data_IF_263130170423
#
_entry.id   IF_263130170423
#
_cell.length_a   1.000
_cell.length_b   1.000
_cell.length_c   1.000
_cell.angle_alpha   90.00
_cell.angle_beta   90.00
_cell.angle_gamma   90.00
#
_symmetry.space_group_name_H-M   'P 1'
#
loop_
_entity.id
_entity.type
_entity.pdbx_description
1 polymer ?
#
# COMPACT_ATOMS: atom_id res chain seq x y z
N UNK A 1 10.76 -16.64 -16.57
CA UNK A 1 11.10 -16.79 -15.06
C UNK A 1 12.29 -16.20 -14.79
N UNK A 2 12.10 -15.66 -13.20
CA UNK A 2 12.70 -14.59 -12.86
C UNK A 2 13.52 -15.23 -11.80
N UNK A 3 15.10 -15.31 -11.80
CA UNK A 3 16.02 -16.34 -10.57
C UNK A 3 15.18 -17.59 -10.36
N UNK A 4 14.72 -18.92 -11.44
CA UNK A 4 14.15 -19.37 -11.36
C UNK A 4 12.86 -20.03 -10.98
N UNK A 5 12.25 -18.71 -10.77
CA UNK A 5 10.58 -18.65 -10.22
C UNK A 5 9.89 -18.09 -11.52
N UNK A 6 8.41 -18.75 -11.54
CA UNK A 6 7.43 -18.35 -12.04
C UNK A 6 7.08 -17.31 -11.35
N UNK A 7 6.51 -16.11 -12.76
CA UNK A 7 6.00 -14.50 -12.39
C UNK A 7 4.53 -14.81 -13.18
N UNK A 8 3.83 -14.16 -12.54
CA UNK A 8 2.36 -13.84 -13.46
C UNK A 8 2.18 -12.29 -13.00
N UNK A 9 1.56 -11.80 -13.77
CA UNK A 9 1.44 -10.28 -13.77
C UNK A 9 -0.33 -10.46 -13.97
N UNK A 10 -1.00 -9.64 -12.39
CA UNK A 10 -2.43 -9.39 -12.82
C UNK A 10 -2.52 -7.77 -13.15
N UNK A 11 -3.36 -7.79 -14.28
CA UNK A 11 -3.92 -6.92 -14.93
C UNK A 11 -5.55 -6.09 -14.91
N UNK A 12 -5.77 -5.86 -13.29
CA UNK A 12 -7.01 -5.29 -13.61
C UNK A 12 -7.20 -4.19 -14.69
N UNK A 13 -8.62 -4.53 -15.42
CA UNK A 13 -9.24 -3.46 -16.41
C UNK A 13 -10.10 -2.94 -15.96
N UNK A 14 -10.31 -1.53 -16.22
CA UNK A 14 -12.09 -0.99 -16.12
C UNK A 14 -11.84 0.62 -17.03
N UNK A 15 -12.35 0.06 -18.40
CA UNK A 15 -12.13 1.19 -19.42
C UNK A 15 -11.05 1.68 -19.23
N UNK A 16 -9.85 0.28 -19.89
CA UNK A 16 -8.84 1.31 -20.62
C UNK A 16 -8.27 0.96 -21.93
N UNK A 17 -9.56 0.63 -22.84
CA UNK A 17 -9.14 0.45 -24.29
C UNK A 17 -8.02 1.17 -24.73
N UNK A 18 -7.68 2.13 -24.51
CA UNK A 18 -6.39 3.55 -25.04
C UNK A 18 -5.26 2.24 -24.79
N UNK A 19 -5.04 2.13 -23.38
CA UNK A 19 -4.16 1.74 -22.65
C UNK A 19 -3.23 0.39 -22.85
N UNK A 20 -4.25 -0.52 -22.61
CA UNK A 20 -4.22 -1.70 -22.08
C UNK A 20 -3.33 -2.65 -23.03
N UNK A 21 -3.53 -2.10 -24.62
CA UNK A 21 -2.28 -2.63 -25.63
C UNK A 21 -1.19 -2.48 -25.16
N UNK A 22 -0.80 -1.04 -24.81
CA UNK A 22 0.60 -0.86 -25.05
C UNK A 22 0.96 -1.52 -23.43
N UNK A 23 0.60 -1.55 -22.32
CA UNK A 23 0.67 -2.63 -21.21
C UNK A 23 0.99 -3.56 -21.24
N UNK A 24 -0.02 -4.65 -22.09
CA UNK A 24 0.89 -5.59 -22.49
C UNK A 24 1.98 -6.33 -23.54
N UNK A 25 1.99 -5.05 -24.48
CA UNK A 25 3.20 -4.69 -25.33
C UNK A 25 4.54 -4.86 -24.69
N UNK A 26 4.71 -3.68 -23.60
CA UNK A 26 5.59 -3.45 -23.11
C UNK A 26 5.96 -4.41 -21.88
N UNK A 27 5.59 -5.45 -21.59
CA UNK A 27 5.89 -6.51 -20.70
C UNK A 27 6.90 -7.56 -20.41
N UNK A 28 7.79 -7.43 -19.22
CA UNK A 28 8.94 -7.93 -19.39
C UNK A 28 8.99 -9.47 -19.79
N UNK A 29 10.07 -9.90 -20.41
CA UNK A 29 10.50 -11.39 -21.20
C UNK A 29 10.32 -12.23 -20.01
N UNK A 30 10.68 -11.91 -19.07
CA UNK A 30 10.94 -13.15 -17.36
C UNK A 30 9.32 -13.68 -17.22
N UNK A 31 8.23 -12.90 -17.39
CA UNK A 31 6.59 -12.64 -17.32
C UNK A 31 6.62 -13.92 -17.41
N UNK A 32 5.71 -14.88 -17.38
CA UNK A 32 5.28 -16.18 -17.79
C UNK A 32 4.21 -16.29 -17.97
N UNK A 33 3.01 -15.62 -17.43
CA UNK A 33 1.89 -14.93 -17.59
C UNK A 33 1.49 -13.77 -16.90
N UNK A 34 0.05 -13.68 -18.07
CA UNK A 34 -0.28 -12.22 -17.97
C UNK A 34 -1.49 -12.62 -17.55
N UNK A 35 -2.90 -12.03 -16.60
CA UNK A 35 -3.86 -12.31 -16.13
C UNK A 35 -4.80 -10.71 -16.18
N UNK A 36 -4.90 -10.69 -17.59
CA UNK A 36 -6.21 -9.70 -17.45
C UNK A 36 -7.69 -9.66 -16.94
N UNK A 37 -7.88 -9.02 -16.06
CA UNK A 37 -9.09 -9.05 -15.21
C UNK A 37 -10.14 -7.96 -15.66
N UNK A 38 -11.08 -8.16 -17.02
CA UNK A 38 -11.73 -6.99 -16.98
C UNK A 38 -12.94 -6.86 -16.04
N UNK A 39 -12.85 -5.51 -15.37
CA UNK A 39 -14.11 -5.45 -14.50
C UNK A 39 -15.07 -5.18 -15.02
N UNK A 40 -15.74 -5.81 -16.19
CA UNK A 40 -17.29 -5.20 -16.60
C UNK A 40 -16.99 -3.72 -17.68
N UNK A 41 -16.16 -3.53 -18.17
CA UNK A 41 -15.71 -2.39 -18.89
C UNK A 41 -16.79 -1.95 -19.87
N UNK A 42 -17.33 -1.02 -19.79
CA UNK A 42 -18.38 -0.87 -20.96
C UNK A 42 -17.97 -0.27 -22.31
N UNK A 43 -16.85 -0.12 -22.62
CA UNK A 43 -16.07 0.30 -23.55
C UNK A 43 -15.57 -0.78 -24.43
N UNK A 44 -14.60 -0.51 -25.45
CA UNK A 44 -13.77 -1.81 -26.21
C UNK A 44 -12.21 -2.53 -25.44
N UNK A 45 -12.49 -2.50 -24.06
CA UNK A 45 -11.17 -3.22 -23.58
C UNK A 45 -10.84 -4.31 -24.06
N UNK A 46 -12.00 -5.20 -23.62
CA UNK A 46 -12.35 -6.57 -24.04
C UNK A 46 -11.92 -7.03 -25.91
N UNK A 47 -12.09 -6.51 -26.29
CA UNK A 47 -11.77 -6.46 -28.04
C UNK A 47 -10.28 -5.76 -28.31
N UNK A 48 -10.12 -5.40 -27.51
CA UNK A 48 -8.29 -4.98 -27.85
C UNK A 48 -7.26 -5.94 -26.93
N UNK A 49 -7.92 -6.58 -25.61
CA UNK A 49 -7.30 -7.59 -25.15
C UNK A 49 -7.32 -8.85 -26.12
N UNK A 50 -8.42 -9.79 -26.63
CA UNK A 50 -8.33 -10.39 -27.14
C UNK A 50 -8.09 -10.57 -28.76
N UNK A 51 -7.82 -8.88 -29.16
CA UNK A 51 -6.76 -8.85 -30.08
C UNK A 51 -5.62 -9.42 -30.33
N UNK A 52 -5.09 -9.11 -29.12
CA UNK A 52 -3.66 -8.85 -28.45
C UNK A 52 -3.36 -10.29 -28.37
N UNK A 53 -4.20 -11.60 -28.00
CA UNK A 53 -4.38 -12.86 -27.72
C UNK A 53 -4.00 -12.92 -29.05
N UNK A 54 -5.13 -12.96 -30.19
CA UNK A 54 -5.05 -13.74 -31.37
C UNK A 54 -3.91 -13.33 -31.64
N UNK A 55 -3.32 -12.33 -32.43
CA UNK A 55 -1.91 -11.16 -33.31
C UNK A 55 -1.00 -12.11 -32.59
N UNK A 56 -0.82 -12.43 -31.69
CA UNK A 56 0.55 -12.70 -30.98
C UNK A 56 1.19 -14.01 -31.16
N UNK A 57 0.20 -15.06 -31.65
CA UNK A 57 0.64 -16.82 -31.75
C UNK A 57 1.65 -16.77 -30.59
N UNK A 58 2.85 -17.61 -30.43
CA UNK A 58 3.47 -18.45 -29.25
C UNK A 58 4.45 -17.32 -29.06
N UNK A 59 4.73 -16.30 -29.11
CA UNK A 59 5.46 -15.09 -28.84
C UNK A 59 5.27 -15.03 -27.64
N UNK A 60 6.15 -14.54 -26.36
CA UNK A 60 6.44 -13.58 -24.88
C UNK A 60 5.48 -14.77 -24.49
N UNK A 61 4.88 -13.77 -22.84
CA UNK A 61 4.19 -14.68 -21.71
C UNK A 61 2.47 -15.00 -22.25
N UNK A 62 2.21 -16.28 -21.67
CA UNK A 62 0.72 -16.36 -21.86
C UNK A 62 -0.13 -15.22 -21.44
N UNK A 63 -1.52 -15.15 -22.34
CA UNK A 63 -2.11 -14.06 -21.92
C UNK A 63 -3.82 -14.70 -21.65
N UNK A 64 -3.89 -14.80 -20.29
CA UNK A 64 -5.38 -14.98 -20.20
C UNK A 64 -6.23 -13.76 -19.76
N UNK A 65 -7.56 -13.94 -20.42
CA UNK A 65 -8.42 -12.32 -20.30
C UNK A 65 -9.97 -13.14 -19.09
N UNK A 66 -9.65 -12.91 -17.64
CA UNK A 66 -10.66 -13.19 -16.87
C UNK A 66 -12.14 -12.23 -16.76
N UNK A 67 -12.90 -12.29 -17.13
CA UNK A 67 -14.12 -11.24 -17.27
C UNK A 67 -15.09 -11.17 -16.19
N UNK A 68 -15.40 -10.01 -15.60
CA UNK A 68 -16.85 -10.18 -14.51
C UNK A 68 -17.87 -9.91 -15.16
N UNK A 69 -19.01 -10.32 -14.48
CA UNK A 69 -20.37 -10.34 -14.95
C UNK A 69 -20.93 -8.45 -15.00
N UNK A 70 -19.92 -8.16 -13.98
CA UNK A 70 -20.36 -6.68 -13.50
C UNK A 70 -19.38 -6.31 -12.83
N UNK A 71 -19.41 -4.49 -12.54
CA UNK A 71 -17.86 -3.88 -11.98
C UNK A 71 -18.38 -4.20 -10.09
N UNK A 72 -17.37 -5.45 -9.65
CA UNK A 72 -16.87 -5.52 -8.59
C UNK A 72 -15.80 -4.67 -8.06
N UNK A 73 -15.01 -4.06 -8.58
CA UNK A 73 -14.18 -2.84 -8.02
C UNK A 73 -12.74 -3.43 -8.17
N UNK A 74 -11.62 -2.97 -8.28
CA UNK A 74 -10.46 -3.36 -8.89
C UNK A 74 -9.31 -3.81 -7.44
N UNK A 75 -9.79 -3.74 -6.60
CA UNK A 75 -9.81 -5.47 -5.55
C UNK A 75 -9.75 -6.54 -5.34
N UNK A 76 -11.68 -6.38 -6.33
CA UNK A 76 -11.88 -8.09 -6.63
C UNK A 76 -11.64 -8.11 -7.92
N UNK A 77 -11.17 -6.93 -8.81
CA UNK A 77 -10.43 -7.59 -9.64
C UNK A 77 -8.96 -8.29 -10.04
N UNK A 78 -8.19 -7.39 -8.95
CA UNK A 78 -7.03 -8.26 -8.41
C UNK A 78 -6.90 -9.33 -7.54
N UNK A 79 -8.26 -9.46 -6.77
CA UNK A 79 -8.36 -11.05 -5.90
C UNK A 79 -8.56 -11.99 -7.01
N UNK A 80 -9.25 -11.96 -8.52
CA UNK A 80 -9.64 -13.28 -8.76
C UNK A 80 -7.95 -13.33 -9.81
N UNK A 81 -7.43 -12.02 -10.17
CA UNK A 81 -6.63 -12.68 -10.82
C UNK A 81 -5.43 -13.49 -9.93
N UNK A 82 -5.46 -13.21 -8.73
CA UNK A 82 -4.97 -14.02 -7.46
C UNK A 82 -5.40 -15.54 -6.99
N UNK A 83 -6.35 -15.46 -7.46
CA UNK A 83 -7.39 -16.71 -6.71
C UNK A 83 -6.72 -17.32 -8.33
N UNK A 84 -6.65 -17.28 -9.39
CA UNK A 84 -6.15 -17.90 -11.01
C UNK A 84 -4.66 -18.42 -10.66
N UNK A 85 -3.41 -17.26 -10.29
CA UNK A 85 -2.34 -17.34 -9.96
C UNK A 85 -2.01 -18.52 -9.05
N UNK A 86 -2.76 -18.38 -8.21
CA UNK A 86 -2.77 -19.65 -7.35
C UNK A 86 -3.41 -21.16 -7.53
N UNK A 87 -4.17 -20.72 -8.08
CA UNK A 87 -4.84 -22.42 -8.64
C UNK A 87 -3.35 -22.69 -10.10
N UNK A 88 -2.87 -22.39 -10.64
CA UNK A 88 -1.97 -22.54 -11.31
C UNK A 88 -0.43 -22.24 -10.74
N UNK A 89 -0.31 -22.33 -9.37
CA UNK A 89 0.91 -22.79 -8.60
C UNK A 89 1.54 -21.52 -8.86
N UNK A 90 1.53 -20.36 -9.14
CA UNK A 90 2.70 -19.18 -9.52
C UNK A 90 3.29 -18.83 -8.20
N UNK A 91 4.97 -19.13 -8.61
CA UNK A 91 5.73 -18.68 -7.58
C UNK A 91 5.25 -17.09 -7.29
N UNK A 92 5.66 -16.27 -8.07
CA UNK A 92 5.26 -14.77 -7.52
C UNK A 92 3.96 -14.18 -8.49
N UNK A 93 3.35 -13.12 -8.19
CA UNK A 93 2.34 -12.95 -8.85
C UNK A 93 2.59 -11.30 -8.69
N UNK A 94 2.61 -10.74 -9.83
CA UNK A 94 2.81 -9.13 -9.85
C UNK A 94 1.17 -8.50 -9.87
N UNK A 95 0.96 -6.59 -9.52
CA UNK A 95 -0.24 -6.24 -9.92
C UNK A 95 0.47 -5.38 -11.05
N UNK A 96 0.02 -4.93 -11.80
CA UNK A 96 0.45 -4.18 -12.76
C UNK A 96 -0.77 -3.81 -13.64
N UNK A 97 -1.05 -2.21 -13.31
CA UNK A 97 -2.40 -1.58 -13.61
C UNK A 97 -2.66 -1.49 -14.88
N UNK A 98 -3.61 -1.54 -15.59
CA UNK A 98 -4.09 -1.62 -17.45
C UNK A 98 -4.00 0.34 -17.87
N UNK A 99 -3.65 0.97 -16.79
CA UNK A 99 -3.82 2.47 -17.47
C UNK A 99 -2.37 3.00 -17.47
N UNK A 100 -1.27 2.51 -17.43
CA UNK A 100 0.08 2.33 -17.96
C UNK A 100 1.30 3.59 -17.06
N UNK A 101 0.65 3.48 -15.37
CA UNK A 101 1.15 4.15 -14.79
C UNK A 101 2.06 3.41 -14.14
N UNK A 102 2.23 2.25 -13.99
CA UNK A 102 3.14 1.79 -13.60
C UNK A 102 4.31 1.23 -14.92
N UNK A 103 5.69 1.34 -13.97
CA UNK A 103 6.77 0.88 -14.99
C UNK A 103 7.51 -0.13 -15.09
N UNK A 104 7.14 -0.93 -16.40
CA UNK A 104 7.16 -2.16 -16.53
C UNK A 104 9.18 -2.64 -16.29
N UNK A 105 9.47 -1.65 -16.78
CA UNK A 105 11.21 -1.83 -16.86
C UNK A 105 11.30 -1.70 -14.97
N UNK A 106 10.33 -1.92 -14.13
CA UNK A 106 11.06 -1.57 -12.51
C UNK A 106 10.28 -2.61 -12.33
N UNK A 107 9.42 -3.76 -12.97
CA UNK A 107 9.06 -5.13 -12.45
C UNK A 107 9.92 -5.79 -11.66
N UNK A 108 11.14 -6.19 -12.15
CA UNK A 108 12.39 -6.59 -12.00
C UNK A 108 12.84 -6.31 -10.40
N UNK A 109 12.42 -5.19 -10.17
CA UNK A 109 13.15 -4.50 -8.76
C UNK A 109 12.27 -4.84 -7.85
N UNK A 110 10.50 -4.70 -8.16
CA UNK A 110 9.62 -5.00 -7.47
C UNK A 110 9.52 -6.47 -6.98
N UNK A 111 9.89 -7.67 -7.91
CA UNK A 111 9.68 -8.88 -7.79
C UNK A 111 10.86 -9.33 -7.06
N UNK A 112 11.82 -8.93 -7.24
CA UNK A 112 13.26 -9.49 -6.56
C UNK A 112 13.48 -9.66 -5.13
N UNK A 113 12.82 -8.64 -4.06
CA UNK A 113 12.50 -9.42 -2.84
C UNK A 113 11.69 -10.63 -2.48
N UNK A 114 11.05 -10.98 -3.51
CA UNK A 114 9.46 -12.09 -3.18
C UNK A 114 10.66 -12.95 -3.71
N UNK A 115 11.23 -13.22 -5.01
CA UNK A 115 12.04 -14.31 -5.57
C UNK A 115 13.10 -14.73 -4.77
N UNK A 116 14.14 -13.91 -3.77
CA UNK A 116 15.04 -13.92 -3.10
C UNK A 116 14.48 -14.30 -2.13
N UNK A 117 12.91 -14.96 -1.27
CA UNK A 117 12.59 -14.89 -0.31
C UNK A 117 12.86 -13.88 1.16
N UNK A 118 13.19 -12.86 0.80
CA UNK A 118 13.27 -11.95 1.74
C UNK A 118 12.34 -11.05 2.26
N UNK A 119 11.15 -10.97 1.42
CA UNK A 119 10.23 -10.88 1.64
C UNK A 119 8.54 -11.61 1.21
N UNK A 120 7.64 -11.66 1.70
CA UNK A 120 6.53 -12.66 1.49
C UNK A 120 5.61 -11.55 0.29
N UNK A 121 6.11 -10.44 0.88
CA UNK A 121 5.07 -9.23 -0.13
C UNK A 121 5.84 -7.89 0.01
N UNK A 122 6.14 -7.67 -1.76
CA UNK A 122 6.51 -6.64 -2.19
C UNK A 122 5.85 -5.18 -2.55
N UNK A 123 6.13 -4.35 -2.40
CA UNK A 123 5.20 -2.74 -2.25
C UNK A 123 6.15 -1.62 -3.07
N UNK A 124 5.73 -1.03 -4.40
CA UNK A 124 6.18 0.06 -4.61
C UNK A 124 6.33 1.29 -3.58
N UNK A 125 7.25 2.08 -3.47
CA UNK A 125 7.30 3.16 -3.07
C UNK A 125 7.61 4.55 -4.00
N UNK A 126 6.38 5.22 -4.08
CA UNK A 126 6.63 6.20 -4.92
C UNK A 126 7.01 7.79 -4.12
N UNK A 127 6.93 8.23 -2.67
CA UNK A 127 6.88 9.05 -2.29
C UNK A 127 8.69 9.47 -2.10
N UNK A 128 9.33 8.69 -2.11
CA UNK A 128 10.68 8.83 -1.77
C UNK A 128 11.70 9.64 -2.68
N UNK A 129 10.84 9.86 -4.05
CA UNK A 129 11.68 10.47 -5.26
C UNK A 129 11.54 12.03 -5.38
N UNK A 130 12.90 12.57 -5.24
CA UNK A 130 13.18 13.82 -5.56
C UNK A 130 12.22 14.49 -6.38
N UNK A 131 11.29 15.79 -6.04
CA UNK A 131 10.43 15.95 -6.73
C UNK A 131 8.70 16.27 -6.52
N UNK A 132 8.27 14.94 -5.75
CA UNK A 132 7.12 14.99 -5.26
C UNK A 132 6.49 15.82 -4.43
N UNK A 133 7.18 16.57 -3.55
CA UNK A 133 6.68 18.16 -3.13
C UNK A 133 6.61 18.99 -3.91
N UNK A 134 7.02 19.51 -5.10
CA UNK A 134 5.98 20.33 -5.75
C UNK A 134 4.99 19.96 -7.12
N UNK A 135 4.99 18.66 -7.22
CA UNK A 135 4.01 18.39 -8.03
C UNK A 135 2.36 17.67 -7.77
N UNK A 136 2.11 18.09 -6.46
CA UNK A 136 1.21 17.29 -5.61
C UNK A 136 0.32 18.31 -4.79
N UNK A 137 -0.91 18.61 -5.22
CA UNK A 137 -1.45 19.89 -4.74
C UNK A 137 -1.32 19.40 -2.45
N UNK A 138 -0.97 20.44 -1.98
CA UNK A 138 -1.18 20.57 -0.51
C UNK A 138 -2.16 19.72 -0.09
N UNK A 139 -3.07 19.81 -0.21
CA UNK A 139 -4.42 19.49 0.36
C UNK A 139 -4.88 17.57 0.16
N UNK A 140 -4.27 17.31 -1.15
CA UNK A 140 -4.10 16.18 -1.21
C UNK A 140 -3.05 14.99 -0.78
N UNK A 141 -1.69 15.78 -0.33
CA UNK A 141 -1.05 15.85 0.27
C UNK A 141 -1.03 15.38 1.76
N UNK A 142 -2.01 16.40 2.48
CA UNK A 142 -2.52 16.13 3.38
C UNK A 142 -3.26 15.23 3.93
N UNK A 143 -3.99 14.80 3.00
CA UNK A 143 -5.18 13.83 2.92
C UNK A 143 -4.44 12.20 3.02
N UNK A 144 -3.12 12.36 1.92
CA UNK A 144 -2.67 11.28 2.01
C UNK A 144 -1.50 10.44 3.28
N UNK A 145 -0.78 11.72 3.81
CA UNK A 145 -0.67 11.38 4.98
C UNK A 145 -0.90 11.08 5.96
N UNK A 146 -2.35 11.34 6.41
CA UNK A 146 -3.40 11.25 7.13
C UNK A 146 -3.71 9.76 6.68
N UNK A 147 -3.87 9.12 5.74
CA UNK A 147 -4.57 7.91 5.75
C UNK A 147 -3.24 6.51 5.79
N UNK A 148 -1.67 7.50 4.82
CA UNK A 148 -0.35 6.85 5.68
C UNK A 148 -0.42 6.01 6.76
N UNK A 149 -0.85 7.14 7.65
CA UNK A 149 0.06 6.98 8.89
C UNK A 149 -1.51 6.30 9.53
N UNK A 150 -2.91 6.49 9.06
CA UNK A 150 -3.96 5.62 9.88
C UNK A 150 -3.99 3.96 9.46
N UNK A 151 -3.13 3.84 8.35
CA UNK A 151 -2.32 2.59 7.54
C UNK A 151 -1.76 2.05 8.36
N UNK A 152 -0.68 2.76 8.57
CA UNK A 152 0.86 2.38 9.81
C UNK A 152 0.00 1.45 10.78
N UNK A 153 -0.88 2.80 11.84
CA UNK A 153 -1.32 2.17 12.73
C UNK A 153 -2.09 0.94 12.45
N UNK A 154 -2.98 0.71 11.47
CA UNK A 154 -4.41 -0.68 11.48
C UNK A 154 -3.58 -1.57 10.89
N UNK A 155 -2.54 -1.59 10.03
CA UNK A 155 -1.63 -2.88 9.58
C UNK A 155 -0.57 -2.84 10.23
N UNK A 156 0.37 -2.22 10.90
CA UNK A 156 1.35 -2.67 11.99
C UNK A 156 2.60 -2.68 11.60
N UNK A 157 2.96 -2.42 9.98
CA UNK A 157 3.91 -2.08 8.71
C UNK A 157 4.05 -0.74 8.86
N UNK A 158 4.94 -0.09 10.20
CA UNK A 158 5.22 1.50 10.05
C UNK A 158 6.29 1.54 9.38
N UNK A 159 6.82 0.74 8.39
CA UNK A 159 7.98 1.05 7.77
C UNK A 159 7.60 1.26 6.21
N UNK A 160 6.22 0.61 5.82
CA UNK A 160 5.37 1.42 4.43
C UNK A 160 5.26 2.32 4.56
N UNK A 161 5.72 3.11 4.16
CA UNK A 161 5.32 4.62 3.02
C UNK A 161 4.24 5.41 2.77
N UNK A 162 4.31 4.40 1.45
CA UNK A 162 3.06 4.45 0.21
C UNK A 162 1.93 3.31 0.22
N UNK A 163 0.95 3.19 1.42
CA UNK A 163 0.09 2.58 1.68
C UNK A 163 -1.00 2.80 0.23
N UNK A 164 -1.13 3.39 -0.82
CA UNK A 164 -2.00 3.96 -1.67
C UNK A 164 -1.49 3.30 -3.17
N UNK A 165 -0.05 2.78 -3.34
CA UNK A 165 0.24 1.90 -4.86
C UNK A 165 -0.46 0.98 -4.92
N UNK A 166 -0.87 0.64 -6.04
CA UNK A 166 -1.25 -0.34 -6.52
C UNK A 166 0.12 -1.75 -6.83
N UNK A 167 0.91 -0.94 -7.04
CA UNK A 167 2.41 -1.85 -8.01
C UNK A 167 3.03 -2.75 -6.89
N UNK A 168 2.32 -3.94 -6.62
CA UNK A 168 3.07 -5.06 -6.01
C UNK A 168 3.14 -6.46 -6.58
N UNK A 169 4.33 -6.98 -5.67
CA UNK A 169 4.57 -8.53 -6.18
C UNK A 169 4.01 -9.17 -4.32
N UNK A 170 3.69 -10.69 -4.89
CA UNK A 170 3.06 -11.35 -3.67
C UNK A 170 3.64 -12.59 -3.64
N UNK A 171 4.23 -13.59 -2.75
CA UNK A 171 4.59 -14.74 -3.35
C UNK A 171 3.64 -16.09 -3.17
N UNK A 172 3.60 -17.15 -3.45
CA UNK A 172 2.25 -18.19 -3.84
C UNK A 172 2.21 -18.45 -2.37
N UNK A 173 3.27 -18.73 -1.40
CA UNK A 173 2.82 -19.53 0.27
C UNK A 173 2.22 -18.24 0.85
N UNK A 174 2.38 -16.82 1.08
CA UNK A 174 1.41 -15.65 1.13
C UNK A 174 -0.19 -15.45 0.69
N UNK A 175 -0.21 -15.98 -0.63
CA UNK A 175 -1.49 -15.99 -1.27
C UNK A 175 -2.39 -17.11 -0.97
N UNK A 176 -1.47 -18.13 -0.53
CA UNK A 176 -2.26 -19.46 0.40
C UNK A 176 -2.75 -19.64 1.64
N UNK A 177 -2.73 -18.33 2.20
CA UNK A 177 -2.63 -17.99 3.62
C UNK A 177 -3.76 -17.03 3.64
N UNK A 178 -4.28 -16.28 2.31
CA UNK A 178 -4.71 -15.07 2.03
C UNK A 178 -6.41 -15.54 1.88
N UNK A 179 -7.33 -15.29 2.80
CA UNK A 179 -8.83 -15.29 2.41
C UNK A 179 -8.86 -13.76 1.26
N UNK A 180 -8.62 -14.59 -0.10
CA UNK A 180 -8.85 -13.29 -0.94
C UNK A 180 -10.47 -12.85 -1.20
N UNK A 181 -11.50 -13.90 -0.35
CA UNK A 181 -13.16 -13.31 -0.99
C UNK A 181 -13.41 -12.21 -0.20
N UNK A 182 -12.54 -12.63 1.65
CA UNK A 182 -12.88 -11.72 2.18
C UNK A 182 -12.08 -9.82 1.70
N UNK A 183 -11.11 -9.94 1.22
CA UNK A 183 -10.40 -8.83 0.69
C UNK A 183 -11.04 -7.29 0.32
N UNK A 184 -11.28 -6.39 0.57
CA UNK A 184 -11.69 -4.95 0.40
C UNK A 184 -11.89 -5.01 -1.15
N UNK A 185 -13.02 -5.13 -1.79
CA UNK A 185 -13.44 -5.47 -3.28
C UNK A 185 -13.06 -3.94 -4.12
N UNK A 186 -12.90 -2.48 -3.24
CA UNK A 186 -12.15 -1.20 -4.20
C UNK A 186 -11.07 -0.58 -3.59
N UNK A 187 -11.13 0.73 -3.94
CA UNK A 187 -9.83 1.32 -3.87
C UNK A 187 -9.00 1.20 -2.38
N UNK A 188 -9.95 0.52 -1.17
CA UNK A 188 -9.22 0.45 0.18
C UNK A 188 -8.09 -1.34 -0.04
N UNK A 189 -8.54 -1.95 -0.43
CA UNK A 189 -7.49 -2.88 -0.91
C UNK A 189 -6.54 -2.83 -0.61
N UNK A 190 -5.45 -1.87 -0.79
CA UNK A 190 -3.81 -2.24 -0.74
C UNK A 190 -3.86 -2.07 0.89
N UNK A 191 -4.95 -1.31 1.64
CA UNK A 191 -4.67 -0.96 3.32
C UNK A 191 -5.33 -2.28 3.49
N UNK A 192 -6.50 -2.54 3.28
CA UNK A 192 -6.96 -4.00 3.82
C UNK A 192 -6.01 -5.15 3.85
N UNK A 193 -5.84 -5.46 2.58
CA UNK A 193 -5.00 -6.91 2.11
C UNK A 193 -3.11 -6.14 3.41
N UNK A 194 -3.20 -5.30 3.05
CA UNK A 194 -1.64 -4.50 4.58
C UNK A 194 -1.68 -5.26 5.66
N UNK A 195 -3.24 -5.37 6.35
CA UNK A 195 -3.51 -5.36 7.71
C UNK A 195 -4.16 -7.14 8.02
N UNK A 196 -4.34 -7.90 6.62
CA UNK A 196 -4.74 -9.64 6.70
C UNK A 196 -3.15 -10.10 6.89
N UNK A 197 -2.10 -9.28 5.81
CA UNK A 197 -0.72 -9.59 5.40
C UNK A 197 0.37 -9.65 7.09
N UNK A 198 -0.46 -9.20 7.99
CA UNK A 198 -0.05 -8.98 9.21
C UNK A 198 -0.70 -9.60 10.38
N UNK A 199 -1.49 -10.00 10.11
CA UNK A 199 -2.32 -11.19 10.91
C UNK A 199 -1.32 -12.66 10.64
N UNK A 200 -1.26 -13.26 9.45
CA UNK A 200 0.02 -13.79 9.42
C UNK A 200 1.27 -13.55 9.79
N UNK A 201 2.07 -12.88 9.61
CA UNK A 201 3.43 -12.36 10.29
C UNK A 201 4.29 -12.12 8.85
N UNK A 202 3.57 -11.84 7.97
CA UNK A 202 4.02 -11.70 6.40
C UNK A 202 4.70 -11.00 6.28
N UNK A 203 6.42 -10.98 5.68
CA UNK A 203 7.30 -10.16 5.61
C UNK A 203 6.97 -8.93 4.80
N UNK A 204 6.97 -7.67 4.69
CA UNK A 204 6.98 -6.73 3.30
C UNK A 204 7.82 -5.98 3.26
N UNK A 205 8.59 -5.73 1.90
CA UNK A 205 8.99 -4.82 1.43
C UNK A 205 8.85 -4.14 0.71
N UNK A 206 9.29 -2.34 1.18
CA UNK A 206 8.97 -1.44 0.49
C UNK A 206 9.78 -0.73 -0.22
N UNK A 207 9.48 -0.69 -1.97
CA UNK A 207 10.72 -1.07 -3.06
C UNK A 207 9.89 0.49 -3.71
N UNK A 208 11.82 1.37 -3.28
CA UNK A 208 11.42 2.85 -4.21
C UNK A 208 11.85 2.37 -5.59
N UNK A 209 10.38 2.61 -6.16
CA UNK A 209 9.96 2.84 -7.44
C UNK A 209 10.05 3.97 -8.61
N UNK A 210 10.20 4.39 -9.68
CA UNK A 210 9.92 6.13 -9.61
C UNK A 210 8.32 5.70 -10.55
N UNK A 211 7.39 6.43 -10.35
CA UNK A 211 6.42 6.87 -10.69
C UNK A 211 6.53 7.47 -12.36
N UNK A 212 5.40 6.75 -13.00
CA UNK A 212 5.24 7.15 -14.16
C UNK A 212 4.07 8.44 -14.33
N UNK A 213 4.22 9.32 -14.77
CA UNK A 213 3.32 10.44 -15.24
C UNK A 213 3.09 10.96 -16.08
N UNK A 214 1.43 11.73 -16.47
CA UNK A 214 1.15 11.91 -17.99
C UNK A 214 1.02 11.11 -18.84
N UNK A 215 0.59 10.11 -18.61
CA UNK A 215 0.14 9.14 -19.65
C UNK A 215 -1.77 8.68 -19.89
N UNK A 216 -2.01 10.36 -19.61
CA UNK A 216 -3.44 10.34 -19.94
C UNK A 216 -4.32 10.00 -19.10
N UNK A 217 -4.12 9.65 -18.09
CA UNK A 217 -4.64 9.79 -16.83
C UNK A 217 -5.91 10.69 -16.28
N UNK A 218 -7.18 10.21 -16.25
CA UNK A 218 -8.05 11.55 -15.70
C UNK A 218 -8.29 10.76 -14.11
N UNK A 219 -7.99 11.50 -12.83
CA UNK A 219 -8.87 10.58 -11.74
C UNK A 219 -9.88 11.28 -10.95
N UNK A 220 -10.77 10.18 -11.67
CA UNK A 220 -12.23 10.02 -11.05
C UNK A 220 -12.55 10.40 -9.17
N UNK A 221 -11.34 10.58 -8.58
CA UNK A 221 -11.44 10.02 -7.58
C UNK A 221 -12.06 11.36 -7.02
N UNK A 222 -12.50 11.46 -5.96
CA UNK A 222 -13.70 12.55 -5.09
C UNK A 222 -13.00 12.50 -3.39
N UNK A 223 -11.86 13.17 -2.99
CA UNK A 223 -11.11 12.67 -1.75
C UNK A 223 -12.19 13.03 -0.64
N UNK A 224 -13.28 13.78 -0.20
CA UNK A 224 -14.16 14.08 0.72
C UNK A 224 -15.16 12.69 0.81
N UNK A 225 -15.23 11.97 -0.38
CA UNK A 225 -15.94 11.02 0.56
C UNK A 225 -15.17 9.50 0.44
N UNK A 226 -14.03 9.82 0.15
CA UNK A 226 -12.98 8.34 0.20
C UNK A 226 -12.72 8.62 1.76
N UNK A 227 -12.33 9.44 2.26
CA UNK A 227 -11.32 9.90 3.63
C UNK A 227 -12.37 9.36 4.82
N UNK A 228 -13.29 9.57 4.71
CA UNK A 228 -14.31 9.14 6.23
C UNK A 228 -14.68 7.03 5.57
N UNK A 229 -14.93 6.80 4.26
CA UNK A 229 -14.99 5.60 3.75
C UNK A 229 -13.95 4.82 4.66
N UNK A 230 -12.48 5.11 4.23
CA UNK A 230 -11.32 4.46 4.55
C UNK A 230 -10.67 4.46 5.97
N UNK A 231 -11.23 5.65 6.11
CA UNK A 231 -10.95 5.92 7.75
C UNK A 231 -11.80 4.96 8.71
N UNK A 232 -13.18 4.32 8.39
CA UNK A 232 -14.12 3.38 9.06
C UNK A 232 -13.60 1.96 9.21
N UNK A 233 -13.49 1.60 7.62
CA UNK A 233 -12.41 0.85 6.90
C UNK A 233 -11.17 0.11 7.86
N UNK A 234 -10.24 1.26 8.29
CA UNK A 234 -9.01 0.93 8.53
C UNK A 234 -8.81 1.20 10.65
N UNK A 235 -9.80 1.50 11.07
CA UNK A 235 -10.77 1.60 12.49
C UNK A 235 -11.29 0.28 12.33
N UNK A 236 -11.76 -0.29 11.19
CA UNK A 236 -12.84 -1.80 11.77
C UNK A 236 -11.92 -2.93 11.49
N UNK A 237 -10.71 -2.61 10.50
CA UNK A 237 -9.28 -3.46 10.77
C UNK A 237 -8.42 -3.66 11.27
N UNK A 238 -8.33 -2.19 12.10
CA UNK A 238 -7.47 -2.26 13.77
C UNK A 238 -7.88 -2.91 14.41
N UNK A 239 -9.16 -3.02 14.78
CA UNK A 239 -9.98 -3.31 15.85
C UNK A 239 -9.74 -5.25 15.61
N UNK A 240 -10.67 -5.55 14.45
CA UNK A 240 -10.36 -6.66 13.88
C UNK A 240 -8.99 -7.75 13.92
N UNK A 241 -7.74 -6.83 13.80
CA UNK A 241 -6.42 -7.45 14.03
C UNK A 241 -6.17 -7.42 15.38
N UNK A 242 -6.34 -6.57 15.98
CA UNK A 242 -6.27 -6.40 17.58
C UNK A 242 -6.78 -7.79 18.14
N UNK A 243 -8.04 -8.18 17.77
CA UNK A 243 -8.23 -8.78 18.69
C UNK A 243 -8.41 -10.30 17.79
N UNK A 244 -8.23 -10.58 16.80
CA UNK A 244 -7.63 -11.53 16.10
C UNK A 244 -6.18 -12.01 16.22
N UNK A 245 -5.04 -11.00 16.82
CA UNK A 245 -3.62 -10.97 16.75
C UNK A 245 -3.49 -11.42 17.97
N UNK A 246 -3.56 -10.23 18.55
CA UNK A 246 -3.28 -10.15 20.02
C UNK A 246 -4.04 -10.56 21.23
N UNK A 247 -5.10 -10.93 21.06
CA UNK A 247 -6.38 -11.38 21.74
C UNK A 247 -6.58 -12.92 21.51
N UNK A 248 -7.14 -13.39 20.42
CA UNK A 248 -7.29 -15.18 20.10
C UNK A 248 -6.04 -15.91 19.81
N UNK A 249 -5.00 -15.38 18.92
CA UNK A 249 -4.16 -16.07 18.65
C UNK A 249 -2.79 -16.59 19.93
N UNK A 250 -2.68 -14.97 20.31
CA UNK A 250 -1.68 -15.14 21.45
C UNK A 250 -2.00 -13.52 22.22
N UNK A 251 -2.48 -14.08 23.40
CA UNK A 251 -2.53 -12.66 24.24
C UNK A 251 -1.52 -12.01 24.36
N UNK A 252 -1.33 -10.65 23.75
CA UNK A 252 -0.31 -9.80 24.30
C UNK A 252 -0.94 -8.84 24.85
N UNK A 253 0.14 -8.14 25.83
CA UNK A 253 -0.35 -7.17 27.05
C UNK A 253 -0.60 -5.39 26.18
N UNK A 254 -0.04 -5.22 25.17
CA UNK A 254 -0.47 -4.62 23.90
C UNK A 254 -1.91 -3.91 23.97
N UNK A 255 -2.07 -4.83 23.68
CA UNK A 255 -3.84 -4.96 24.36
C UNK A 255 -4.89 -3.92 25.28
N UNK A 256 -4.15 -3.97 26.42
CA UNK A 256 -4.44 -3.71 27.83
C UNK A 256 -4.17 -1.93 27.63
N UNK A 257 -3.14 -1.58 26.97
CA UNK A 257 -2.55 -0.45 27.02
C UNK A 257 -3.45 0.14 25.70
N UNK A 258 -3.72 -0.18 24.74
CA UNK A 258 -5.06 0.27 23.87
C UNK A 258 -6.02 0.36 24.67
N UNK A 259 -6.61 -0.26 25.08
CA UNK A 259 -7.83 -0.75 25.90
C UNK A 259 -8.16 0.69 27.68
N UNK A 260 -6.83 0.95 27.52
CA UNK A 260 -6.54 1.96 28.65
C UNK A 260 -6.57 3.27 28.06
N UNK A 261 -5.84 3.48 26.88
CA UNK A 261 -5.44 5.05 26.10
C UNK A 261 -7.17 4.81 25.70
N UNK A 262 -8.37 3.60 25.18
CA UNK A 262 -9.30 4.57 24.92
C UNK A 262 -10.32 4.84 25.84
N UNK A 263 -10.20 4.12 27.33
CA UNK A 263 -10.94 4.10 28.37
C UNK A 263 -10.93 5.73 28.77
N UNK A 264 -9.24 5.72 29.07
CA UNK A 264 -8.75 7.41 29.14
C UNK A 264 -9.15 8.40 28.59
N UNK A 265 -9.12 7.98 27.20
CA UNK A 265 -9.39 9.08 26.19
C UNK A 265 -11.23 9.35 26.13
N UNK A 266 -12.24 8.54 26.35
CA UNK A 266 -13.36 8.47 26.40
C UNK A 266 -13.80 9.59 27.75
N UNK A 267 -12.90 9.11 28.82
CA UNK A 267 -13.31 10.25 29.96
C UNK A 267 -12.65 11.42 29.36
N UNK A 268 -11.24 11.58 29.14
CA UNK A 268 -10.95 12.80 28.75
C UNK A 268 -12.06 13.83 27.94
N UNK A 269 -12.82 13.37 27.00
CA UNK A 269 -13.55 13.69 26.42
C UNK A 269 -14.63 14.24 27.07
N UNK A 270 -14.96 13.15 27.61
CA UNK A 270 -16.35 13.79 29.07
C UNK A 270 -16.26 14.21 30.00
N UNK A 271 -14.63 15.03 30.79
CA UNK A 271 -14.64 16.06 31.55
C UNK A 271 -14.21 17.13 30.68
N UNK A 272 -14.19 17.08 29.46
CA UNK A 272 -13.63 18.17 28.36
C UNK A 272 -14.74 18.69 27.89
N UNK A 273 -15.96 17.79 27.60
CA UNK A 273 -17.44 18.40 27.06
C UNK A 273 -17.90 18.95 28.48
N UNK A 274 -17.93 18.69 29.94
CA UNK A 274 -18.43 19.32 31.18
C UNK A 274 -17.72 20.88 31.27
N UNK A 275 -16.06 20.62 31.23
CA UNK A 275 -15.39 21.94 31.36
C UNK A 275 -16.07 22.70 30.89
N UNK A 276 -16.00 22.48 29.16
CA UNK A 276 -17.06 23.73 28.39
C UNK A 276 -18.13 23.99 28.83
N UNK A 277 -18.50 23.03 29.11
CA UNK A 277 -20.65 23.53 29.35
C UNK A 277 -20.54 24.34 30.63
N UNK A 278 -19.96 23.78 31.62
CA UNK A 278 -19.62 24.57 33.09
C UNK A 278 -18.91 26.21 32.52
N UNK A 279 -17.94 26.47 31.95
CA UNK A 279 -17.54 27.25 31.57
C UNK A 279 -18.99 28.54 30.87
N UNK A 280 -19.59 27.83 30.00
CA UNK A 280 -20.77 28.86 28.99
C UNK A 280 -21.36 29.13 30.09
N UNK A 281 -21.98 27.81 30.91
CA UNK A 281 -22.88 28.66 31.82
C UNK A 281 -22.70 29.71 33.34
N UNK A 282 -21.48 29.32 33.53
CA UNK A 282 -21.01 29.82 35.00
C UNK A 282 -20.06 31.28 34.89
N UNK A 283 -19.57 31.24 33.70
CA UNK A 283 -18.42 31.84 33.15
C UNK A 283 -16.42 31.37 34.24
N UNK A 284 -17.31 30.56 35.04
CA UNK A 284 -15.71 30.24 35.60
C UNK A 284 -15.53 29.11 34.93
N UNK A 285 -14.06 28.39 35.33
CA UNK A 285 -13.51 27.25 34.90
C UNK A 285 -13.42 26.53 36.32
N UNK A 286 -13.99 24.91 36.33
CA UNK A 286 -14.06 24.27 37.66
C UNK A 286 -12.63 23.74 37.74
N UNK A 287 -11.49 24.10 39.03
CA UNK A 287 -10.05 23.72 39.01
C UNK A 287 -9.76 22.04 39.34
N UNK A 288 -10.49 21.69 39.79
CA UNK A 288 -10.67 20.27 39.67
C UNK A 288 -11.46 19.50 38.22
N UNK A 289 -12.29 19.99 37.80
CA UNK A 289 -12.50 19.52 36.93
C UNK A 289 -11.21 19.54 35.67
N UNK A 290 -10.49 20.41 35.17
CA UNK A 290 -9.62 20.77 34.88
C UNK A 290 -8.13 20.42 34.87
N UNK A 291 -8.14 19.80 36.06
CA UNK A 291 -7.02 18.57 36.70
C UNK A 291 -7.59 17.52 35.84
N UNK A 292 -8.90 17.25 36.23
CA UNK A 292 -9.20 15.44 35.99
C UNK A 292 -9.41 15.07 34.45
N UNK A 293 -9.50 16.45 33.73
CA UNK A 293 -9.31 16.46 32.09
C UNK A 293 -8.07 16.11 32.05
N UNK A 294 -7.15 17.36 32.33
CA UNK A 294 -5.67 17.54 32.23
C UNK A 294 -4.90 15.95 32.49
N UNK A 295 -4.93 15.64 33.56
CA UNK A 295 -4.79 14.35 34.24
C UNK A 295 -5.25 12.55 32.88
N UNK A 296 -6.25 12.78 33.02
CA UNK A 296 -7.09 11.78 31.83
C UNK A 296 -6.25 11.79 30.21
N UNK A 297 -6.05 13.19 30.22
CA UNK A 297 -5.78 13.70 28.37
C UNK A 297 -4.19 12.86 28.09
N UNK A 298 -3.44 13.36 29.48
CA UNK A 298 -2.20 13.06 29.48
C UNK A 298 -1.88 11.35 29.57
N UNK A 299 -2.86 10.76 30.38
CA UNK A 299 -2.62 9.06 30.28
C UNK A 299 -2.98 8.59 29.40
N UNK A 300 -4.15 8.75 28.49
CA UNK A 300 -5.07 8.50 27.35
C UNK A 300 -3.36 8.46 26.48
N UNK A 301 -2.91 9.84 25.66
CA UNK A 301 -1.78 10.09 25.04
C UNK A 301 -0.64 9.23 25.16
N UNK A 302 -0.47 9.32 26.45
CA UNK A 302 1.09 7.99 27.18
C UNK A 302 0.70 6.47 26.62
N UNK A 303 -0.43 6.10 27.68
CA UNK A 303 -0.84 4.64 27.29
C UNK A 303 -1.06 4.32 25.52
N UNK A 304 -1.51 5.14 24.60
CA UNK A 304 -1.82 5.22 23.30
C UNK A 304 -0.38 5.29 22.62
N UNK A 305 0.87 5.67 23.31
CA UNK A 305 2.01 6.02 22.31
C UNK A 305 2.96 4.63 22.84
N UNK A 306 2.71 4.66 24.01
CA UNK A 306 2.81 3.16 24.42
C UNK A 306 2.64 1.65 23.30
N UNK A 307 1.22 1.90 23.35
CA UNK A 307 0.41 0.94 23.00
C UNK A 307 1.16 0.59 21.37
N UNK A 308 1.19 1.76 20.76
CA UNK A 308 1.88 2.05 19.34
C UNK A 308 3.18 1.54 19.52
N UNK A 309 4.31 1.84 20.22
CA UNK A 309 5.67 1.81 20.57
C UNK A 309 5.55 -0.02 20.61
N UNK A 310 5.17 -0.74 21.37
CA UNK A 310 5.16 -2.01 21.49
C UNK A 310 4.46 -2.29 19.57
N UNK A 311 3.49 -2.39 19.29
CA UNK A 311 2.66 -2.42 18.38
C UNK A 311 4.27 -2.54 17.14
N UNK A 312 4.62 -1.48 17.65
CA UNK A 312 6.25 -1.24 16.33
C UNK A 312 7.08 -2.19 16.50
N UNK A 313 7.27 -2.62 17.73
CA UNK A 313 8.41 -3.26 18.03
C UNK A 313 8.09 -4.71 18.14
N UNK A 314 7.03 -4.99 18.43
CA UNK A 314 6.49 -6.57 17.94
C UNK A 314 6.61 -7.01 16.30
N UNK A 315 6.02 -6.04 15.94
CA UNK A 315 6.14 -5.89 14.09
C UNK A 315 7.42 -5.67 13.07
N UNK A 316 8.88 -5.00 13.84
CA UNK A 316 9.87 -4.70 13.29
C UNK A 316 10.56 -6.33 12.51
N UNK A 317 10.72 -7.50 12.67
CA UNK A 317 11.02 -8.19 11.79
C UNK A 317 9.56 -8.23 10.94
N UNK A 318 8.85 -8.04 10.67
CA UNK A 318 8.57 -7.82 9.66
C UNK A 318 9.02 -6.71 8.06
N UNK A 319 9.67 -6.33 8.45
CA UNK A 319 10.29 -4.96 7.79
C UNK A 319 11.26 -5.82 7.03
N UNK A 320 11.37 -5.52 6.16
CA UNK A 320 12.22 -6.34 4.93
C UNK A 320 12.71 -5.05 3.93
N UNK A 321 12.80 -3.72 4.41
CA UNK A 321 12.69 -2.88 3.57
C UNK A 321 14.48 -3.55 3.10
N UNK A 322 14.41 -3.12 1.10
CA UNK A 322 15.72 -3.15 0.30
C UNK A 322 15.99 -2.09 0.43
N UNK A 323 17.02 -1.10 1.12
CA UNK A 323 18.21 -0.10 0.95
C UNK A 323 18.16 -0.40 -0.62
N UNK A 324 17.77 0.65 -1.66
CA UNK A 324 17.97 0.95 -2.85
C UNK A 324 19.94 0.64 -3.44
N UNK A 325 20.28 0.31 -4.41
CA UNK A 325 21.58 0.82 -4.47
C UNK A 325 21.48 2.42 -4.48
N UNK A 326 22.51 3.12 -3.94
CA UNK A 326 22.22 4.32 -4.49
C UNK A 326 22.08 5.17 -5.75
N UNK A 327 21.24 5.93 -6.57
CA UNK A 327 21.21 6.10 -7.71
C UNK A 327 22.71 6.05 -8.97
N UNK A 328 22.74 5.54 -9.36
CA UNK A 328 24.13 5.67 -10.15
C UNK A 328 24.27 7.31 -10.70
N UNK A 329 25.76 7.67 -10.36
CA UNK A 329 25.98 8.90 -10.54
C UNK A 329 25.54 9.39 -12.58
N UNK A 330 24.66 10.29 -12.76
CA UNK A 330 24.70 10.23 -13.87
C UNK A 330 26.10 10.95 -14.39
N UNK A 331 26.57 9.80 -15.31
CA UNK A 331 27.70 9.77 -16.08
C UNK A 331 28.57 11.17 -16.53
N UNK A 332 28.87 11.86 -16.28
CA UNK A 332 29.09 13.07 -16.40
C UNK A 332 30.05 14.25 -15.60
N UNK A 333 29.84 13.33 -14.36
CA UNK A 333 30.39 14.16 -12.87
C UNK A 333 32.29 14.33 -12.65
N UNK A 334 32.26 13.18 -12.96
CA UNK A 334 33.62 12.50 -12.64
C UNK A 334 34.96 13.63 -13.71
N UNK A 335 34.66 14.39 -14.83
CA UNK A 335 35.55 15.14 -15.26
C UNK A 335 35.79 16.45 -14.85
N UNK A 336 34.59 17.06 -14.10
CA UNK A 336 34.67 18.50 -13.30
C UNK A 336 35.63 18.60 -12.29
N UNK A 337 36.18 17.42 -11.37
CA UNK A 337 37.33 17.41 -10.41
C UNK A 337 38.40 16.92 -10.11
N UNK A 338 38.92 17.20 -11.64
CA UNK A 338 40.89 16.58 -11.71
C UNK A 338 41.44 18.36 -12.30
N UNK A 339 40.76 19.18 -12.10
CA UNK A 339 41.64 20.60 -12.55
C UNK A 339 42.40 21.19 -11.29
N UNK A 340 43.47 20.96 -11.36
CA UNK A 340 44.12 21.57 -9.83
C UNK A 340 44.27 22.70 -10.12
N UNK A 341 44.40 24.17 -9.68
CA UNK A 341 44.81 25.10 -9.66
C UNK A 341 46.67 25.47 -9.64
N UNK A 342 46.81 26.42 -11.13
CA UNK A 342 48.37 26.57 -11.29
C UNK A 342 48.61 27.59 -10.40
N UNK A 343 50.09 26.39 -9.75
CA UNK A 343 50.91 27.08 -8.46
C UNK A 343 50.99 28.41 -9.19
N UNK A 344 51.04 29.60 -7.92
CA UNK A 344 51.39 30.59 -8.38
C UNK A 344 53.21 30.30 -7.82
N UNK A 345 53.83 30.73 -8.52
CA UNK A 345 55.90 30.56 -8.63
C UNK A 345 56.22 32.43 -8.37
N UNK A 346 56.10 32.78 -7.46
CA UNK A 346 56.97 34.20 -6.90
C UNK A 346 57.38 34.86 -5.88
#
# INVERSE_FOLDING_TARGET
>A
MFESKTVAVVVPCYNEETQVAGVLETMPDFVDLVLVVDDASPDGTVAVVERHIEGRGDAGPEVVLLRHERNRGVGAAICTGYAEARRRRIDITAVMAGDGQMDPDQLDALVAPVARGRADYAKANRLFYQGAWGTIPRHRYLGNAFLSMMTKIASGYWHVADSQTGYTAVSLAALDLLDLEAVYPRYGYPNDLLVRLNLYDLRVADVHLRPVYNVGERSKMRPARIIPRMTWLLLARFLWRMKEKYVIRDFHPLVLFYGAAGLTGLMSVGFFVRLVAMWIATGVIPGINALVWALTAISSTQFGLFAMWFDMEMNRHLNCNVSAPPPARPAGEEEASGQAPPGEAG
#
